data_IF_103829291038
#
_entry.id   IF_103829291038
#
_cell.length_a   1.000
_cell.length_b   1.000
_cell.length_c   1.000
_cell.angle_alpha   90.00
_cell.angle_beta   90.00
_cell.angle_gamma   90.00
#
_symmetry.space_group_name_H-M   'P 1'
#
loop_
_entity.id
_entity.type
_entity.pdbx_description
1 polymer ?
#
# COMPACT_ATOMS: atom_id res chain seq x y z
N UNK A 1 -45.86 39.55 5.78
CA UNK A 1 -44.55 39.12 5.92
C UNK A 1 -44.19 38.49 4.54
N UNK A 2 -43.19 39.51 4.03
CA UNK A 2 -42.82 38.65 3.11
C UNK A 2 -41.48 37.48 2.87
N UNK A 3 -42.12 36.40 1.96
CA UNK A 3 -41.13 35.71 1.58
C UNK A 3 -39.99 35.98 0.89
N UNK A 4 -38.60 36.08 1.63
CA UNK A 4 -37.76 36.37 1.11
C UNK A 4 -37.29 35.95 0.43
N UNK A 5 -37.00 36.04 -1.12
CA UNK A 5 -36.08 35.62 -2.07
C UNK A 5 -34.89 35.64 -1.67
N UNK A 6 -34.44 34.78 -1.66
CA UNK A 6 -32.83 34.24 -1.53
C UNK A 6 -32.36 34.42 -3.26
N UNK A 7 -31.99 35.68 -3.76
CA UNK A 7 -30.99 35.49 -4.62
C UNK A 7 -30.82 34.78 -5.75
N UNK A 8 -30.86 33.68 -6.10
CA UNK A 8 -30.01 32.83 -6.79
C UNK A 8 -28.73 33.20 -7.02
N UNK A 9 -28.46 34.23 -7.83
CA UNK A 9 -26.78 34.54 -7.69
C UNK A 9 -25.99 34.76 -6.47
N UNK A 10 -26.88 35.09 -5.82
CA UNK A 10 -26.00 35.65 -4.50
C UNK A 10 -25.58 34.46 -3.83
N UNK A 11 -26.38 32.85 -4.03
CA UNK A 11 -26.35 31.63 -3.78
C UNK A 11 -25.48 30.99 -4.20
N UNK A 12 -24.70 31.07 -5.96
CA UNK A 12 -24.51 30.61 -5.99
C UNK A 12 -22.61 31.32 -6.37
N UNK A 13 -22.80 32.37 -5.97
CA UNK A 13 -21.90 33.22 -5.85
C UNK A 13 -21.32 33.08 -4.22
N UNK A 14 -22.07 32.44 -3.18
CA UNK A 14 -21.62 32.37 -1.81
C UNK A 14 -21.08 30.89 -2.04
N UNK A 15 -21.87 29.83 -3.09
CA UNK A 15 -21.37 28.87 -3.14
C UNK A 15 -19.65 28.99 -4.40
N UNK A 16 -19.70 29.57 -5.07
CA UNK A 16 -18.37 29.65 -5.16
C UNK A 16 -17.72 30.12 -4.63
N UNK A 17 -17.59 31.15 -4.06
CA UNK A 17 -16.48 31.89 -3.12
C UNK A 17 -16.41 31.01 -1.61
N UNK A 18 -17.50 30.10 -1.07
CA UNK A 18 -16.77 28.92 -0.37
C UNK A 18 -16.34 28.07 -1.14
N UNK A 19 -16.58 27.22 -2.16
CA UNK A 19 -16.45 25.90 -2.53
C UNK A 19 -15.45 26.22 -3.64
N UNK A 20 -14.76 27.45 -4.15
CA UNK A 20 -14.23 27.61 -5.75
C UNK A 20 -14.97 26.80 -6.97
N UNK A 21 -16.51 26.63 -6.89
CA UNK A 21 -16.79 26.40 -8.30
C UNK A 21 -18.45 26.91 -8.38
N UNK A 22 -18.59 26.56 -9.85
CA UNK A 22 -20.46 26.93 -9.66
C UNK A 22 -21.13 25.97 -9.42
N UNK A 23 -22.62 26.64 -8.41
CA UNK A 23 -23.33 25.42 -8.16
C UNK A 23 -24.10 25.36 -9.46
N UNK A 24 -24.06 23.61 -9.90
CA UNK A 24 -24.71 23.24 -11.43
C UNK A 24 -25.84 22.54 -10.66
N UNK A 25 -27.06 22.84 -10.89
CA UNK A 25 -28.04 22.24 -10.65
C UNK A 25 -28.76 20.57 -11.18
N UNK A 26 -28.28 20.62 -12.52
CA UNK A 26 -28.46 19.36 -13.01
C UNK A 26 -27.52 17.87 -12.74
N UNK A 27 -26.29 18.56 -12.41
CA UNK A 27 -25.15 17.38 -11.63
C UNK A 27 -25.89 17.25 -10.49
N UNK A 28 -26.15 17.99 -9.87
CA UNK A 28 -26.64 17.31 -7.96
C UNK A 28 -28.07 16.48 -8.40
N UNK A 29 -28.60 16.48 -9.40
CA UNK A 29 -30.04 15.55 -9.85
C UNK A 29 -31.35 17.01 -9.13
N UNK A 30 -31.18 18.21 -8.98
CA UNK A 30 -32.14 18.73 -8.68
C UNK A 30 -33.39 19.24 -9.49
N UNK A 31 -34.48 18.90 -8.89
CA UNK A 31 -35.75 19.07 -10.12
C UNK A 31 -36.10 20.51 -10.10
N UNK A 32 -35.58 21.81 -9.49
CA UNK A 32 -35.23 23.12 -9.72
C UNK A 32 -34.14 23.99 -8.78
N UNK A 33 -34.14 25.09 -8.77
CA UNK A 33 -33.29 26.19 -7.80
C UNK A 33 -34.08 26.12 -6.32
N UNK A 34 -35.45 25.72 -6.64
CA UNK A 34 -36.27 26.07 -5.44
C UNK A 34 -36.22 24.62 -4.47
N UNK A 35 -36.24 23.40 -4.95
CA UNK A 35 -35.90 22.59 -4.49
C UNK A 35 -34.78 22.04 -4.09
N UNK A 36 -32.88 23.03 -4.44
CA UNK A 36 -32.00 23.08 -3.95
C UNK A 36 -31.97 23.98 -2.32
N UNK A 37 -32.97 25.40 -2.51
CA UNK A 37 -33.12 25.88 -1.63
C UNK A 37 -33.75 25.32 0.06
N UNK A 38 -34.66 24.68 -1.01
CA UNK A 38 -35.48 24.16 0.58
C UNK A 38 -34.34 22.98 1.18
N UNK A 39 -33.83 22.07 0.71
CA UNK A 39 -32.89 21.44 1.40
C UNK A 39 -31.67 21.79 2.06
N UNK A 40 -31.19 23.06 1.53
CA UNK A 40 -30.47 23.92 2.30
C UNK A 40 -30.37 24.44 3.28
N UNK A 41 -31.90 24.98 3.55
CA UNK A 41 -32.15 25.58 4.83
C UNK A 41 -32.62 24.59 5.94
N UNK A 42 -32.58 23.38 5.65
CA UNK A 42 -32.48 21.95 6.60
C UNK A 42 -31.22 22.14 7.02
N UNK A 43 -31.37 22.64 8.14
CA UNK A 43 -29.43 23.00 8.34
C UNK A 43 -29.86 23.17 10.31
N UNK A 44 -29.93 22.66 10.87
CA UNK A 44 -29.87 22.37 12.37
C UNK A 44 -30.05 21.87 13.56
N UNK A 45 -30.15 20.01 12.58
CA UNK A 45 -30.34 19.25 14.03
C UNK A 45 -29.05 18.29 13.50
N UNK A 46 -28.07 18.22 14.27
CA UNK A 46 -26.60 17.53 13.89
C UNK A 46 -27.03 15.99 14.09
N UNK A 47 -26.99 15.34 13.07
CA UNK A 47 -26.24 13.62 13.63
C UNK A 47 -24.88 13.36 12.45
N UNK A 48 -24.21 13.08 13.56
CA UNK A 48 -22.55 12.91 13.64
C UNK A 48 -22.17 11.33 12.80
N UNK A 49 -21.35 11.66 11.30
CA UNK A 49 -20.79 11.43 10.32
C UNK A 49 -21.53 10.43 9.47
N UNK A 50 -20.80 10.06 8.13
CA UNK A 50 -20.94 9.24 7.05
C UNK A 50 -21.72 8.02 7.73
N UNK A 51 -22.97 8.06 6.64
CA UNK A 51 -23.58 6.59 6.44
C UNK A 51 -22.60 5.66 6.26
N UNK A 52 -22.53 4.66 7.44
CA UNK A 52 -22.01 3.04 6.91
C UNK A 52 -21.63 2.23 5.43
N UNK A 53 -22.87 2.44 5.11
CA UNK A 53 -22.93 2.15 3.82
C UNK A 53 -22.04 3.01 2.34
N UNK A 54 -21.56 4.44 3.02
CA UNK A 54 -21.16 5.23 2.09
C UNK A 54 -19.33 4.73 2.01
N UNK A 55 -18.97 4.65 3.66
CA UNK A 55 -17.70 3.88 3.89
C UNK A 55 -17.46 2.39 3.42
N UNK A 56 -18.53 1.92 3.69
CA UNK A 56 -17.73 0.59 2.49
C UNK A 56 -17.74 0.60 1.32
N UNK A 57 -18.53 1.29 0.67
CA UNK A 57 -18.33 1.44 -1.01
C UNK A 57 -16.72 2.19 -0.93
N UNK A 58 -16.24 3.28 -0.09
CA UNK A 58 -15.03 4.40 -0.65
C UNK A 58 -14.18 3.25 -0.58
N UNK A 59 -14.40 2.44 0.74
CA UNK A 59 -13.53 1.10 0.92
C UNK A 59 -12.94 0.02 -0.15
N UNK A 60 -13.94 0.09 -1.19
CA UNK A 60 -14.20 -0.75 -2.33
C UNK A 60 -12.65 0.23 -3.19
N UNK A 61 -12.50 1.42 -3.48
CA UNK A 61 -11.90 2.48 -3.86
C UNK A 61 -10.65 2.95 -3.16
N UNK A 62 -9.93 2.75 -2.54
CA UNK A 62 -8.69 3.51 -1.84
C UNK A 62 -7.75 4.53 -2.87
N UNK A 63 -7.63 4.31 -4.11
CA UNK A 63 -7.38 4.68 -4.86
C UNK A 63 -8.46 6.17 -4.68
N UNK A 64 -9.29 6.25 -4.32
CA UNK A 64 -10.47 7.08 -4.70
C UNK A 64 -11.42 6.60 -5.64
N UNK A 65 -12.45 7.20 -5.73
CA UNK A 65 -13.55 7.13 -6.94
C UNK A 65 -13.86 8.44 -7.48
N UNK A 66 -13.80 8.40 -8.74
CA UNK A 66 -14.22 9.22 -9.99
C UNK A 66 -16.12 9.77 -9.03
N UNK A 67 -16.36 11.02 -8.82
CA UNK A 67 -17.91 10.82 -8.51
C UNK A 67 -18.94 10.86 -9.49
N UNK A 68 -18.48 10.96 -10.93
CA UNK A 68 -19.79 10.26 -11.90
C UNK A 68 -19.63 8.48 -10.94
N UNK A 69 -18.81 7.95 -11.19
CA UNK A 69 -19.15 6.39 -10.56
C UNK A 69 -19.16 6.27 -9.84
N UNK A 70 -19.57 7.11 -8.31
CA UNK A 70 -19.62 6.73 -7.56
C UNK A 70 -21.36 7.08 -7.41
N UNK A 71 -21.58 8.10 -8.28
CA UNK A 71 -23.12 8.47 -8.26
C UNK A 71 -23.75 6.78 -8.95
N UNK A 72 -22.73 6.34 -10.35
CA UNK A 72 -23.29 5.22 -10.83
C UNK A 72 -23.49 3.87 -10.01
N UNK A 73 -22.55 3.79 -9.72
CA UNK A 73 -22.35 2.71 -8.39
C UNK A 73 -23.12 2.64 -7.55
N UNK A 74 -23.52 3.45 -6.63
CA UNK A 74 -24.42 3.93 -6.33
C UNK A 74 -26.53 3.92 -6.18
N UNK A 75 -26.72 4.20 -7.77
CA UNK A 75 -27.62 4.31 -7.92
C UNK A 75 -28.38 2.34 -7.73
N UNK A 76 -27.88 1.03 -8.31
CA UNK A 76 -27.73 0.15 -7.56
C UNK A 76 -27.81 -0.27 -6.01
N UNK A 77 -27.09 -0.10 -5.42
CA UNK A 77 -26.58 -0.77 -3.88
C UNK A 77 -27.66 0.12 -3.05
N UNK A 78 -28.37 1.34 -3.06
CA UNK A 78 -28.73 2.46 -2.18
C UNK A 78 -30.16 2.70 -2.48
N UNK A 79 -30.62 2.01 -3.76
CA UNK A 79 -32.07 2.27 -4.35
C UNK A 79 -32.70 3.83 -4.98
N UNK A 80 -31.63 4.71 -4.88
CA UNK A 80 -31.96 6.18 -5.16
C UNK A 80 -30.57 6.74 -5.48
N UNK A 81 -30.54 7.90 -5.83
CA UNK A 81 -29.53 8.45 -6.25
C UNK A 81 -28.50 9.34 -5.05
N UNK A 82 -27.61 9.81 -4.83
CA UNK A 82 -26.98 10.11 -3.47
C UNK A 82 -27.77 12.28 -3.78
N UNK A 83 -28.14 12.23 -2.77
CA UNK A 83 -28.88 13.21 -1.97
C UNK A 83 -27.89 14.36 -2.01
N UNK A 84 -28.27 15.66 -2.11
CA UNK A 84 -27.44 16.99 -2.13
C UNK A 84 -26.58 17.01 -0.36
N UNK A 85 -27.61 16.32 0.58
CA UNK A 85 -26.90 15.81 1.89
C UNK A 85 -26.00 15.02 1.97
N UNK A 86 -26.16 14.14 1.42
CA UNK A 86 -24.92 12.98 1.13
C UNK A 86 -23.44 13.70 0.53
N UNK A 87 -24.02 14.41 -0.89
CA UNK A 87 -22.57 15.22 -0.88
C UNK A 87 -22.05 16.33 -0.52
N UNK A 88 -22.96 17.08 0.60
CA UNK A 88 -22.66 18.05 1.53
C UNK A 88 -21.65 17.53 2.27
N UNK A 89 -22.42 16.19 3.11
CA UNK A 89 -21.97 15.65 4.33
C UNK A 89 -20.29 14.90 4.08
N UNK A 90 -20.62 14.78 2.50
CA UNK A 90 -18.72 14.02 1.82
C UNK A 90 -18.02 15.06 1.92
N UNK A 91 -18.63 16.28 1.32
CA UNK A 91 -17.76 17.37 1.23
C UNK A 91 -17.28 18.23 2.76
N UNK A 92 -17.91 17.55 3.92
CA UNK A 92 -17.89 18.26 5.45
C UNK A 92 -17.40 17.85 6.17
N UNK A 93 -17.04 16.29 5.42
CA UNK A 93 -16.20 15.41 6.79
C UNK A 93 -14.73 15.40 6.49
N UNK A 94 -14.05 16.31 6.51
CA UNK A 94 -12.90 16.75 6.01
C UNK A 94 -11.97 15.90 7.03
N UNK A 95 -10.95 15.05 6.90
CA UNK A 95 -10.22 14.01 7.50
C UNK A 95 -10.73 12.82 6.95
N UNK A 96 -11.78 12.31 6.65
CA UNK A 96 -12.01 11.19 6.13
C UNK A 96 -12.04 10.77 4.65
N UNK A 97 -12.05 12.06 3.77
CA UNK A 97 -11.69 12.33 2.40
C UNK A 97 -11.05 13.13 2.19
N UNK A 98 -10.61 13.28 1.07
CA UNK A 98 -9.49 14.60 0.33
C UNK A 98 -10.86 14.55 -0.78
N UNK A 99 -11.30 15.55 -1.51
CA UNK A 99 -11.61 15.63 -2.50
C UNK A 99 -10.35 16.34 -3.09
N UNK A 100 -9.73 15.94 -4.72
CA UNK A 100 -9.22 15.56 -5.19
C UNK A 100 -9.74 16.23 -6.75
N UNK A 101 -9.37 17.28 -7.27
CA UNK A 101 -10.29 18.17 -8.61
C UNK A 101 -9.01 17.05 -9.55
N UNK A 102 -9.73 16.67 -10.71
CA UNK A 102 -9.13 16.05 -11.86
C UNK A 102 -9.92 16.98 -13.16
N UNK A 103 -8.53 16.88 -13.93
CA UNK A 103 -8.79 16.68 -15.53
C UNK A 103 -9.83 17.64 -16.32
N UNK A 104 -9.68 17.88 -17.61
CA UNK A 104 -10.53 18.84 -18.37
C UNK A 104 -12.20 18.47 -18.49
N UNK A 105 -12.66 17.46 -17.78
CA UNK A 105 -13.82 16.56 -17.45
C UNK A 105 -14.32 17.51 -16.25
N UNK A 106 -14.13 18.11 -15.17
CA UNK A 106 -14.39 18.93 -14.14
C UNK A 106 -14.84 17.94 -13.24
N UNK A 107 -14.27 16.36 -13.44
CA UNK A 107 -14.75 15.45 -12.30
C UNK A 107 -14.24 15.48 -11.22
N UNK A 108 -14.77 14.96 -9.79
CA UNK A 108 -14.03 15.01 -8.61
C UNK A 108 -13.65 13.44 -8.37
N UNK A 109 -12.33 13.46 -7.74
CA UNK A 109 -12.21 11.84 -7.26
C UNK A 109 -12.43 12.12 -5.47
N UNK A 110 -13.18 11.25 -5.09
CA UNK A 110 -13.42 10.88 -3.83
C UNK A 110 -12.24 10.37 -3.21
N UNK A 111 -11.15 10.25 -3.06
CA UNK A 111 -9.66 9.60 -2.10
C UNK A 111 -10.56 9.41 -0.58
N UNK A 112 -9.95 8.69 -0.57
CA UNK A 112 -10.15 7.95 1.45
C UNK A 112 -8.80 9.32 2.14
N UNK A 113 -9.28 9.61 3.33
CA UNK A 113 -7.92 10.43 4.31
C UNK A 113 -7.20 9.44 4.76
N UNK A 114 -7.92 8.65 5.48
CA UNK A 114 -7.52 7.56 6.79
C UNK A 114 -6.47 6.86 6.14
N UNK A 115 -5.92 6.97 5.09
CA UNK A 115 -4.93 5.87 4.27
C UNK A 115 -3.28 6.34 4.04
N UNK A 116 -3.50 7.62 4.15
CA UNK A 116 -2.29 8.27 3.72
C UNK A 116 -0.96 7.76 4.55
N UNK A 117 -1.07 7.36 6.12
CA UNK A 117 -0.35 7.28 6.91
C UNK A 117 -0.20 5.92 7.26
N UNK A 118 -1.04 4.67 6.91
CA UNK A 118 -1.26 3.78 7.51
C UNK A 118 0.04 2.91 6.83
N UNK A 119 0.68 2.77 7.91
CA UNK A 119 2.08 1.45 7.48
C UNK A 119 1.94 0.21 7.11
N UNK A 120 2.17 -0.36 6.51
CA UNK A 120 2.09 -2.30 6.29
C UNK A 120 2.49 -2.53 7.93
N UNK A 121 1.19 -3.60 8.12
CA UNK A 121 1.88 -4.29 9.05
C UNK A 121 3.05 -5.19 9.47
N UNK A 122 3.51 -5.34 10.19
CA UNK A 122 5.47 -6.39 10.42
C UNK A 122 4.84 -7.67 9.87
N UNK A 123 5.52 -8.25 9.73
CA UNK A 123 5.26 -10.27 9.99
C UNK A 123 4.80 -10.34 11.29
N UNK A 124 4.58 -11.51 11.23
CA UNK A 124 3.77 -11.76 12.97
C UNK A 124 5.53 -12.80 13.38
N UNK A 125 5.45 -12.93 14.72
CA UNK A 125 7.31 -13.11 15.12
C UNK A 125 7.46 -14.59 14.53
N UNK A 126 8.25 -14.81 14.38
CA UNK A 126 8.77 -15.96 13.75
C UNK A 126 9.00 -17.17 14.77
N UNK A 127 8.06 -18.34 15.36
CA UNK A 127 8.92 -19.58 15.72
C UNK A 127 10.24 -19.72 15.60
N UNK A 128 11.02 -19.89 16.52
CA UNK A 128 12.21 -19.99 16.37
C UNK A 128 12.96 -21.35 15.86
N UNK A 129 11.67 -21.84 15.08
CA UNK A 129 12.58 -22.82 14.84
C UNK A 129 11.20 -23.43 13.17
N UNK A 130 10.96 -22.69 13.00
CA UNK A 130 10.29 -22.99 11.90
C UNK A 130 10.89 -22.81 10.58
N UNK A 131 10.50 -24.08 9.44
CA UNK A 131 10.59 -24.40 7.79
C UNK A 131 10.43 -23.35 7.67
N UNK A 132 11.59 -22.64 6.70
CA UNK A 132 11.64 -21.51 5.72
C UNK A 132 12.32 -21.73 4.54
N UNK A 133 12.01 -20.71 3.06
CA UNK A 133 12.57 -20.73 1.89
C UNK A 133 12.85 -19.40 1.72
N UNK A 134 14.21 -19.09 1.38
CA UNK A 134 14.43 -18.02 0.75
C UNK A 134 13.87 -17.59 -0.35
N UNK A 135 13.62 -16.34 -0.70
CA UNK A 135 13.06 -16.01 -1.86
C UNK A 135 14.05 -15.12 -2.51
N UNK A 136 14.97 -13.89 -1.98
CA UNK A 136 15.36 -13.16 -1.64
C UNK A 136 17.13 -13.13 -1.31
N UNK A 137 18.08 -12.70 -1.99
CA UNK A 137 19.25 -12.46 -1.23
C UNK A 137 20.00 -11.23 -1.61
N UNK A 138 20.44 -10.35 -1.12
CA UNK A 138 20.43 -8.98 -1.41
C UNK A 138 21.18 -8.43 0.11
N UNK A 139 22.28 -7.78 -0.45
CA UNK A 139 23.25 -6.71 0.32
C UNK A 139 24.73 -5.84 -0.30
N UNK A 140 25.43 -6.28 0.31
CA UNK A 140 27.16 -5.69 0.32
C UNK A 140 28.19 -6.52 1.15
N UNK A 141 29.22 -6.38 0.77
CA UNK A 141 30.31 -6.86 1.47
C UNK A 141 29.73 -6.52 2.74
N UNK A 142 29.48 -5.78 3.82
CA UNK A 142 29.08 -5.48 4.93
C UNK A 142 27.93 -5.96 5.27
N UNK A 143 26.80 -6.22 4.26
CA UNK A 143 25.61 -6.76 5.42
C UNK A 143 24.94 -7.60 3.79
N UNK A 144 24.56 -8.91 3.91
CA UNK A 144 23.59 -9.57 3.63
C UNK A 144 22.36 -9.79 4.37
N UNK A 145 21.09 -9.53 3.86
CA UNK A 145 19.88 -9.33 4.12
C UNK A 145 19.01 -10.72 3.36
N UNK A 146 18.37 -11.41 3.74
CA UNK A 146 17.59 -12.65 2.93
C UNK A 146 16.14 -12.31 3.30
N UNK A 147 15.27 -12.84 2.68
CA UNK A 147 13.69 -12.50 2.45
C UNK A 147 13.14 -13.70 2.38
N UNK A 148 12.60 -14.35 4.23
CA UNK A 148 12.17 -15.50 4.33
C UNK A 148 11.09 -15.53 4.24
N UNK A 149 10.76 -16.87 3.71
CA UNK A 149 8.82 -17.12 3.95
C UNK A 149 8.80 -18.09 4.58
N UNK A 150 7.73 -18.44 5.26
CA UNK A 150 7.29 -19.95 6.00
C UNK A 150 7.26 -21.14 4.76
N UNK A 151 7.49 -22.22 4.97
CA UNK A 151 7.82 -22.94 3.80
C UNK A 151 6.54 -23.53 2.83
N UNK A 152 5.56 -23.34 3.74
CA UNK A 152 4.27 -23.63 3.38
C UNK A 152 3.24 -22.43 2.76
N UNK A 153 3.78 -21.11 2.66
CA UNK A 153 3.58 -20.75 2.51
C UNK A 153 2.53 -19.99 0.62
N UNK A 154 2.62 -21.15 0.17
CA UNK A 154 2.40 -20.93 -1.16
C UNK A 154 1.09 -20.62 -1.13
N UNK A 155 -0.04 -21.62 -0.02
CA UNK A 155 -1.44 -21.01 0.04
C UNK A 155 -2.13 -20.17 0.27
N UNK A 156 -1.49 -19.16 1.39
CA UNK A 156 -1.95 -17.93 1.91
C UNK A 156 -1.39 -17.12 0.59
N UNK A 157 -0.14 -17.29 -0.14
CA UNK A 157 0.25 -15.92 -1.10
C UNK A 157 -0.37 -16.36 -2.14
N UNK A 158 -1.13 -17.37 -3.02
CA UNK A 158 -1.81 -17.60 -3.85
C UNK A 158 -3.41 -16.96 -3.23
N UNK A 159 -3.41 -17.16 -2.22
CA UNK A 159 -5.22 -16.73 -1.75
C UNK A 159 -5.20 -15.04 -1.92
N UNK A 160 -4.11 -14.18 -1.01
CA UNK A 160 -3.82 -13.03 -0.95
C UNK A 160 -3.53 -12.41 -2.81
N UNK A 161 -3.15 -12.68 -3.29
CA UNK A 161 -2.74 -12.59 -5.17
C UNK A 161 -3.76 -12.87 -5.79
N UNK A 162 -4.52 -13.70 -5.66
CA UNK A 162 -5.98 -14.16 -6.11
C UNK A 162 -7.20 -12.77 -5.69
N UNK A 163 -7.26 -12.39 -4.22
CA UNK A 163 -7.85 -11.47 -3.89
C UNK A 163 -7.48 -9.86 -4.28
N UNK A 164 -6.30 -9.39 -4.51
CA UNK A 164 -5.83 -8.21 -5.11
C UNK A 164 -5.84 -8.52 -6.31
N UNK A 165 -5.73 -9.22 -7.29
CA UNK A 165 -6.11 -9.44 -8.60
C UNK A 165 -7.51 -9.56 -8.99
N UNK A 166 -8.53 -9.88 -8.02
CA UNK A 166 -9.61 -10.14 -8.04
C UNK A 166 -10.19 -8.52 -8.25
N UNK A 167 -9.36 -7.54 -7.23
CA UNK A 167 -9.79 -6.35 -6.77
C UNK A 167 -9.36 -4.93 -7.77
N UNK A 168 -7.99 -5.22 -7.54
CA UNK A 168 -7.40 -4.05 -8.48
C UNK A 168 -7.54 -4.62 -10.32
N UNK A 169 -7.59 -5.67 -10.60
CA UNK A 169 -7.76 -6.01 -12.10
C UNK A 169 -9.13 -5.39 -12.74
N UNK A 170 -9.81 -4.70 -12.61
CA UNK A 170 -11.12 -4.56 -12.68
C UNK A 170 -10.90 -3.03 -12.65
N UNK A 171 -10.09 -1.71 -12.20
CA UNK A 171 -10.12 -0.60 -11.95
C UNK A 171 -9.64 0.06 -13.14
N UNK A 172 -10.87 0.75 -14.35
CA UNK A 172 -10.50 1.43 -15.47
C UNK A 172 -10.00 2.59 -14.41
N UNK A 173 -8.94 2.89 -14.89
CA UNK A 173 -8.40 4.24 -14.86
C UNK A 173 -8.47 4.88 -13.35
N UNK A 174 -7.84 5.09 -12.25
CA UNK A 174 -7.55 5.96 -11.34
C UNK A 174 -6.54 6.45 -11.05
N UNK A 175 -6.36 7.80 -10.14
CA UNK A 175 -5.89 8.75 -9.82
C UNK A 175 -4.14 8.45 -9.81
N UNK A 176 -3.29 8.92 -9.91
CA UNK A 176 -1.74 8.76 -9.76
C UNK A 176 -1.38 8.54 -8.49
N UNK A 177 -1.10 7.29 -8.01
CA UNK A 177 -0.06 7.13 -7.10
C UNK A 177 0.82 8.18 -6.39
N UNK A 178 1.10 9.15 -5.68
CA UNK A 178 1.57 9.38 -4.94
C UNK A 178 2.54 9.40 -4.34
N UNK A 179 3.65 8.64 -5.12
CA UNK A 179 4.74 7.73 -4.68
C UNK A 179 6.22 8.85 -3.66
N UNK A 180 5.54 7.86 -2.49
CA UNK A 180 7.09 8.21 -1.54
C UNK A 180 7.33 7.42 -0.85
N UNK A 181 8.79 7.56 -0.58
CA UNK A 181 9.83 6.38 0.56
C UNK A 181 8.90 5.75 1.53
N UNK A 182 8.97 4.83 1.47
CA UNK A 182 8.36 3.69 2.78
C UNK A 182 6.32 4.00 2.67
N UNK A 183 6.18 4.37 1.72
CA UNK A 183 4.67 4.24 1.60
C UNK A 183 4.03 3.35 0.75
N UNK A 184 3.08 2.51 1.44
CA UNK A 184 2.61 1.24 1.20
C UNK A 184 1.49 1.40 -0.06
N UNK A 185 1.76 0.74 -1.08
CA UNK A 185 1.16 0.83 -2.02
C UNK A 185 0.41 -1.06 -2.98
N UNK A 186 -0.17 -1.18 -3.44
CA UNK A 186 -0.28 -2.01 -4.59
C UNK A 186 0.06 -2.18 -5.58
N UNK A 187 1.01 -2.93 -5.83
CA UNK A 187 1.85 -2.76 -7.22
C UNK A 187 1.89 -3.74 -8.41
N UNK A 188 1.81 -3.84 -9.71
CA UNK A 188 1.54 -4.63 -10.96
C UNK A 188 2.71 -5.26 -11.43
N UNK A 189 3.35 -6.18 -10.88
CA UNK A 189 4.47 -6.64 -11.47
C UNK A 189 4.01 -8.23 -11.95
N UNK A 190 4.45 -8.48 -13.05
CA UNK A 190 4.26 -9.91 -14.05
C UNK A 190 3.00 -10.21 -13.66
N UNK A 191 2.02 -9.59 -14.49
CA UNK A 191 0.64 -9.51 -14.79
C UNK A 191 0.11 -10.05 -13.05
N UNK A 192 0.49 -9.76 -12.29
CA UNK A 192 0.02 -9.71 -10.64
C UNK A 192 0.37 -9.11 -9.75
N UNK A 193 -1.18 -8.39 -8.87
CA UNK A 193 -1.17 -7.39 -8.20
C UNK A 193 -0.65 -7.97 -6.71
N UNK A 194 0.79 -7.14 -6.30
CA UNK A 194 1.10 -7.27 -4.64
C UNK A 194 0.96 -6.35 -4.21
N UNK A 195 1.23 -6.26 -2.39
CA UNK A 195 1.27 -5.53 -1.65
C UNK A 195 3.03 -5.35 -1.81
N UNK A 196 3.18 -4.01 -2.04
CA UNK A 196 4.26 -3.49 -1.57
C UNK A 196 4.54 -2.37 -1.13
N UNK A 197 5.94 -1.82 -0.82
CA UNK A 197 6.70 -0.92 -0.36
C UNK A 197 7.39 0.17 -1.22
N UNK A 198 7.44 1.30 -1.20
CA UNK A 198 8.00 2.37 -1.84
C UNK A 198 9.44 2.38 -1.49
N UNK A 199 10.39 2.27 -2.12
CA UNK A 199 11.69 2.16 -1.32
C UNK A 199 12.49 3.30 -2.08
N UNK A 200 12.90 3.54 -3.67
CA UNK A 200 13.36 4.41 -4.42
C UNK A 200 12.06 4.88 -5.00
N UNK A 201 12.28 6.50 -5.11
CA UNK A 201 11.10 6.97 -6.35
C UNK A 201 12.51 7.63 -7.10
N UNK A 202 12.07 7.93 -7.97
CA UNK A 202 13.02 8.52 -9.77
C UNK A 202 11.90 9.12 -10.64
N UNK A 203 12.47 9.87 -11.57
CA UNK A 203 11.70 10.47 -12.41
C UNK A 203 11.02 9.77 -13.34
N UNK A 204 11.15 8.35 -14.03
CA UNK A 204 10.62 7.80 -14.58
C UNK A 204 10.08 6.32 -14.44
N UNK A 205 10.90 5.71 -13.03
CA UNK A 205 10.47 4.76 -11.90
C UNK A 205 10.15 4.55 -10.79
N UNK A 206 9.64 3.68 -10.04
CA UNK A 206 9.88 4.13 -8.97
C UNK A 206 10.37 1.98 -8.22
N UNK A 207 11.02 2.20 -7.70
CA UNK A 207 11.39 0.84 -6.96
C UNK A 207 10.63 0.51 -5.79
N UNK A 208 9.78 -0.41 -5.91
CA UNK A 208 9.33 -1.34 -5.01
C UNK A 208 9.79 -2.31 -4.05
N UNK A 209 9.38 -2.96 -3.00
CA UNK A 209 10.03 -4.30 -2.33
C UNK A 209 8.52 -4.64 -1.74
N UNK A 210 8.28 -5.93 -2.57
CA UNK A 210 7.12 -6.74 -2.66
C UNK A 210 6.82 -7.15 -1.10
N UNK A 211 5.85 -7.09 -0.49
CA UNK A 211 5.93 -7.10 0.81
C UNK A 211 5.73 -8.60 1.51
N UNK A 212 5.29 -9.02 0.67
CA UNK A 212 4.53 -10.92 0.96
C UNK A 212 5.64 -11.87 0.18
N UNK A 213 6.82 -11.12 -0.55
CA UNK A 213 7.97 -12.10 -0.66
C UNK A 213 9.56 -11.30 -0.73
N UNK A 214 9.34 -10.43 -0.20
CA UNK A 214 11.09 -9.55 -0.07
C UNK A 214 11.36 -8.98 -1.45
N UNK A 215 11.02 -9.58 -2.63
CA UNK A 215 11.63 -9.01 -4.14
C UNK A 215 11.16 -7.57 -4.02
N UNK A 216 12.80 -6.62 -4.73
CA UNK A 216 12.24 -5.41 -5.17
C UNK A 216 12.41 -5.61 -6.64
N UNK A 217 11.36 -4.76 -6.77
CA UNK A 217 10.43 -4.69 -8.54
C UNK A 217 11.10 -3.10 -9.03
N UNK A 218 11.55 -3.02 -10.15
CA UNK A 218 11.07 -1.43 -10.72
C UNK A 218 9.79 -1.82 -11.72
N UNK A 219 9.22 -0.72 -11.38
CA UNK A 219 7.92 -0.65 -11.80
C UNK A 219 7.77 1.03 -12.37
N UNK A 220 6.49 1.05 -13.50
CA UNK A 220 5.92 2.33 -13.54
C UNK A 220 5.12 3.02 -12.28
N UNK A 221 5.26 4.35 -12.78
CA UNK A 221 3.99 4.72 -11.41
C UNK A 221 2.68 4.15 -11.96
N UNK A 222 2.37 4.28 -12.97
CA UNK A 222 1.24 4.14 -13.68
C UNK A 222 0.27 2.41 -12.96
N UNK A 223 1.66 1.59 -12.87
CA UNK A 223 1.20 0.26 -12.40
C UNK A 223 1.04 0.39 -10.69
N UNK A 224 1.46 1.38 -9.72
CA UNK A 224 1.01 1.25 -8.72
C UNK A 224 -0.73 2.05 -8.53
N UNK A 225 -0.99 1.30 -6.98
CA UNK A 225 -2.00 1.98 -6.72
C UNK A 225 -1.93 1.93 -5.16
N UNK A 226 -2.74 2.83 -4.66
CA UNK A 226 -2.73 3.03 -2.98
C UNK A 226 -3.37 1.55 -2.52
N UNK A 227 -2.78 1.32 -1.27
CA UNK A 227 -3.22 -0.18 -0.88
C UNK A 227 -4.48 0.08 -0.17
N UNK A 228 -5.75 -1.07 -0.63
CA UNK A 228 -6.84 -0.95 0.28
C UNK A 228 -6.40 -1.22 1.89
N UNK A 229 -7.29 -0.77 2.27
CA UNK A 229 -7.47 -1.13 3.90
C UNK A 229 -7.45 -2.51 4.32
N UNK A 230 -8.37 -3.00 3.73
CA UNK A 230 -8.66 -4.52 3.69
C UNK A 230 -6.59 -5.63 3.53
N UNK A 231 -6.50 -5.02 2.66
CA UNK A 231 -4.93 -5.63 2.33
C UNK A 231 -3.61 -4.90 3.17
N UNK A 232 -3.98 -3.88 4.15
CA UNK A 232 -3.15 -3.19 4.82
C UNK A 232 -2.97 -3.96 6.26
N UNK A 233 -4.47 -4.68 6.78
CA UNK A 233 -4.25 -4.81 7.77
C UNK A 233 -4.02 -6.46 7.71
N UNK A 234 -3.58 -6.94 6.70
CA UNK A 234 -2.83 -8.18 7.03
C UNK A 234 -1.42 -8.01 7.04
N UNK A 235 -0.96 -9.05 8.00
CA UNK A 235 0.29 -8.81 8.88
C UNK A 235 1.38 -9.34 7.27
N UNK A 236 2.35 -8.81 6.82
CA UNK A 236 3.46 -9.13 5.83
C UNK A 236 4.10 -10.30 5.70
N UNK A 237 3.66 -11.20 5.25
CA UNK A 237 4.12 -12.86 4.38
C UNK A 237 5.51 -12.98 4.78
N UNK A 238 6.48 -12.15 4.38
CA UNK A 238 7.98 -12.34 4.31
C UNK A 238 8.41 -11.07 5.41
N UNK A 239 10.01 -11.44 5.68
CA UNK A 239 10.73 -11.31 6.67
C UNK A 239 11.78 -11.05 5.87
N UNK A 240 12.45 -9.88 5.87
CA UNK A 240 13.71 -9.40 5.51
C UNK A 240 14.62 -9.29 7.20
N UNK A 241 15.39 -10.32 7.18
CA UNK A 241 16.73 -10.50 8.26
C UNK A 241 17.87 -9.90 7.57
N UNK A 242 18.48 -9.65 8.58
CA UNK A 242 20.27 -9.65 8.34
C UNK A 242 20.86 -11.13 8.55
N UNK A 243 21.52 -11.37 7.60
CA UNK A 243 22.51 -12.84 7.72
C UNK A 243 23.79 -12.47 8.65
N UNK A 244 23.33 -13.49 9.85
CA UNK A 244 24.59 -13.38 10.50
C UNK A 244 26.36 -13.53 9.81
N UNK A 245 26.64 -12.79 10.22
CA UNK A 245 28.30 -13.09 9.48
C UNK A 245 28.76 -14.00 11.07
N UNK A 246 29.85 -15.36 10.11
CA UNK A 246 30.10 -16.29 10.90
C UNK A 246 31.65 -15.81 12.25
N UNK A 247 31.52 -16.43 12.84
CA UNK A 247 32.45 -16.26 13.89
C UNK A 247 33.89 -15.85 13.69
N UNK A 248 34.40 -14.60 13.87
CA UNK A 248 35.80 -14.09 13.28
C UNK A 248 35.74 -13.36 12.17
N UNK A 249 34.57 -12.90 11.42
CA UNK A 249 34.35 -12.44 9.92
C UNK A 249 33.93 -11.04 10.40
N UNK A 250 34.43 -10.47 8.93
CA UNK A 250 33.57 -8.73 9.50
C UNK A 250 33.33 -8.56 8.05
N UNK A 251 33.47 -9.27 7.04
CA UNK A 251 32.60 -8.33 5.63
C UNK A 251 31.92 -10.35 4.82
N UNK A 252 31.18 -9.87 3.61
CA UNK A 252 31.11 -10.68 2.70
C UNK A 252 31.85 -10.75 1.79
N UNK A 253 32.21 -11.48 0.91
CA UNK A 253 32.60 -11.36 -0.47
C UNK A 253 31.42 -10.92 -1.10
N UNK A 254 31.36 -10.40 -2.99
CA UNK A 254 30.90 -9.42 -3.06
C UNK A 254 29.83 -10.62 -3.80
N UNK A 255 30.49 -11.91 -4.40
CA UNK A 255 29.64 -12.98 -4.86
C UNK A 255 29.07 -14.00 -3.61
N UNK A 256 29.43 -13.10 -2.30
CA UNK A 256 28.54 -14.00 -1.59
C UNK A 256 27.10 -14.11 -1.44
N UNK A 257 26.05 -13.33 -1.71
CA UNK A 257 24.48 -13.07 -1.84
C UNK A 257 24.56 -14.00 -2.72
N UNK A 258 25.07 -13.80 -4.13
CA UNK A 258 24.76 -15.02 -5.22
C UNK A 258 24.61 -16.18 -4.85
N UNK A 259 26.21 -16.95 -4.07
CA UNK A 259 26.81 -18.17 -4.28
C UNK A 259 25.25 -18.48 -2.85
N UNK A 260 24.75 -17.79 -1.76
CA UNK A 260 23.98 -18.11 -0.84
C UNK A 260 22.24 -18.24 -1.72
N UNK A 261 22.09 -17.53 -2.52
CA UNK A 261 20.92 -17.82 -3.47
C UNK A 261 20.80 -18.74 -4.37
N UNK A 262 22.10 -19.70 -4.37
CA UNK A 262 22.21 -21.18 -5.13
C UNK A 262 22.36 -22.09 -4.21
N UNK A 263 22.66 -21.78 -2.64
CA UNK A 263 22.63 -22.41 -1.88
C UNK A 263 21.07 -23.04 -1.51
N UNK A 264 20.38 -21.56 -1.32
CA UNK A 264 18.89 -21.74 -1.17
C UNK A 264 17.76 -22.34 -2.01
N UNK A 265 18.03 -22.26 -2.80
CA UNK A 265 17.08 -22.36 -4.19
C UNK A 265 16.24 -23.73 -4.38
N UNK A 266 14.92 -23.75 -3.83
CA UNK A 266 14.19 -24.58 -3.70
C UNK A 266 14.45 -25.74 -2.45
N UNK A 267 14.86 -25.04 -1.30
CA UNK A 267 15.26 -25.94 -0.30
C UNK A 267 14.80 -25.57 1.05
N UNK A 268 14.09 -26.38 1.83
CA UNK A 268 13.67 -26.43 2.87
C UNK A 268 14.85 -26.21 3.96
N UNK A 269 14.98 -25.40 4.74
CA UNK A 269 15.54 -24.61 5.59
C UNK A 269 15.12 -24.49 7.01
N UNK A 270 15.98 -24.18 7.91
CA UNK A 270 15.70 -23.87 9.64
C UNK A 270 16.08 -22.56 9.55
N UNK A 271 15.06 -21.76 10.26
CA UNK A 271 15.87 -20.14 10.56
C UNK A 271 15.75 -20.07 11.62
N UNK A 272 16.95 -19.41 12.70
CA UNK A 272 16.87 -19.00 14.02
C UNK A 272 16.97 -17.76 13.46
N UNK A 273 15.88 -16.85 14.17
CA UNK A 273 15.81 -15.76 14.08
C UNK A 273 15.97 -14.83 15.20
N UNK A 274 16.06 -14.10 15.59
CA UNK A 274 16.52 -13.51 17.21
C UNK A 274 15.77 -11.92 17.05
N UNK A 275 14.99 -11.90 16.16
CA UNK A 275 14.61 -10.44 15.78
C UNK A 275 14.96 -9.08 14.60
N UNK A 276 16.59 -9.58 15.11
CA UNK A 276 17.27 -8.91 13.89
C UNK A 276 17.96 -9.34 13.24
N UNK A 277 18.53 -10.70 13.38
CA UNK A 277 19.30 -11.27 12.56
C UNK A 277 18.87 -13.06 12.24
N UNK A 278 19.77 -13.41 11.03
CA UNK A 278 18.80 -14.78 11.06
C UNK A 278 20.25 -15.65 10.96
N UNK A 279 20.40 -17.01 10.94
CA UNK A 279 21.01 -18.17 10.94
C UNK A 279 20.16 -19.03 10.25
N UNK A 280 20.30 -19.15 8.88
CA UNK A 280 20.17 -20.62 8.10
C UNK A 280 20.93 -21.42 8.45
N UNK A 281 20.33 -22.96 8.29
CA UNK A 281 20.65 -24.34 8.37
C UNK A 281 20.04 -25.36 7.35
N UNK A 282 20.50 -26.01 6.37
CA UNK A 282 20.36 -26.84 5.49
C UNK A 282 18.97 -28.16 6.29
N UNK A 283 18.95 -29.13 5.29
CA UNK A 283 18.40 -30.26 6.00
C UNK A 283 19.21 -31.11 6.49
N UNK A 284 20.74 -31.06 6.77
CA UNK A 284 21.32 -31.63 7.83
C UNK A 284 21.33 -31.10 9.20
N UNK A 285 21.33 -30.02 9.09
CA UNK A 285 21.32 -28.61 10.19
C UNK A 285 22.85 -28.20 10.43
N UNK A 286 23.38 -27.99 8.64
CA UNK A 286 24.56 -27.43 8.55
C UNK A 286 24.37 -25.72 8.46
N UNK A 287 25.06 -25.18 9.27
CA UNK A 287 25.01 -23.46 8.59
C UNK A 287 25.58 -23.39 7.26
N UNK A 288 24.52 -22.65 6.70
CA UNK A 288 24.97 -22.18 5.17
C UNK A 288 26.53 -20.98 5.31
N UNK A 289 26.03 -19.78 6.60
CA UNK A 289 26.89 -19.16 6.72
C UNK A 289 28.76 -19.65 6.92
N UNK A 290 28.63 -20.91 7.72
CA UNK A 290 29.71 -21.98 8.17
C UNK A 290 29.84 -22.27 6.11
N UNK A 291 29.46 -22.52 5.67
CA UNK A 291 29.98 -23.11 4.03
C UNK A 291 30.29 -22.24 3.24
N UNK A 292 29.77 -20.66 3.04
CA UNK A 292 30.27 -19.75 2.49
C UNK A 292 31.99 -19.58 3.25
N UNK A 293 31.95 -19.12 4.38
CA UNK A 293 33.02 -18.99 5.03
C UNK A 293 33.93 -20.69 4.65
N UNK A 294 33.87 -21.11 4.98
CA UNK A 294 34.68 -22.40 3.68
C UNK A 294 34.96 -21.96 2.48
N UNK A 295 33.82 -22.10 2.00
CA UNK A 295 34.16 -21.46 0.51
C UNK A 295 35.16 -20.00 0.06
N UNK A 296 35.84 -19.58 1.50
CA UNK A 296 36.56 -18.21 1.24
C UNK A 296 35.52 -17.23 0.92
N UNK A 297 34.33 -16.97 0.61
CA UNK A 297 33.63 -16.10 0.81
C UNK A 297 32.99 -15.04 2.16
N UNK A 298 33.75 -15.03 3.29
CA UNK A 298 33.60 -14.07 4.04
C UNK A 298 35.53 -13.94 4.25
N UNK A 299 35.22 -12.57 4.61
CA UNK A 299 36.90 -11.44 5.17
C UNK A 299 36.77 -11.95 6.35
N UNK A 300 38.14 -12.24 6.85
CA UNK A 300 38.68 -12.61 8.58
C UNK A 300 39.04 -10.91 9.35
N UNK A 301 39.00 -10.78 10.22
CA UNK A 301 39.65 -9.58 11.26
C UNK A 301 40.75 -9.68 10.56
N UNK A 302 42.13 -8.55 9.99
CA UNK A 302 43.28 -8.54 9.84
C UNK A 302 43.92 -8.92 11.52
N UNK A 303 44.38 -10.26 11.71
CA UNK A 303 45.58 -9.91 12.96
C UNK A 303 46.37 -8.79 12.73
N UNK A 304 46.47 -7.76 13.56
CA UNK A 304 47.39 -7.33 13.52
C UNK A 304 48.92 -7.71 13.97
N UNK A 305 49.58 -7.42 12.82
CA UNK A 305 50.93 -7.72 12.58
C UNK A 305 51.83 -7.53 13.69
N UNK A 306 51.79 -8.02 14.56
CA UNK A 306 53.13 -8.13 15.86
C UNK A 306 54.29 -8.36 15.20
N UNK A 307 54.62 -7.29 14.88
CA UNK A 307 56.46 -6.69 14.54
C UNK A 307 57.16 -6.89 16.05
N UNK A 308 57.51 -8.11 15.93
CA UNK A 308 58.52 -8.30 17.16
C UNK A 308 59.32 -7.38 17.18
N UNK A 309 59.85 -6.65 17.94
CA UNK A 309 61.32 -5.54 17.82
C UNK A 309 62.31 -6.60 18.51
#
# INVERSE_FOLDING_TARGET
MGKGHVDEQVLRDAHYRRFSMRLDIQLYAFVSMEDCLARVRLGADYETGLPEAIVAVLAQYPDGILMSRFIEARAHELGRPPTLRTIQLLRRSAGQFRLLNTDPSRDLILQPDIYSAAALLRPEALPALSAKRVTDVRGSTAVLTVALLEWESEWPLSQLRAAMNHFYGSAAFLPPFDAEHGRPCAALCCNTWHRARVVIVTADTVQVELADVGERRLVAPQLLRTLAPRFITLPALCIVATLTLPPGRRAWCETAGERLLQLTKGCKLTCLFDGASAELLDGQGLLLTRQLALEGLCKTAWLPVIISK
#
